data_IF_777097699802
#
_entry.id   IF_777097699802
#
_cell.length_a   1.000
_cell.length_b   1.000
_cell.length_c   1.000
_cell.angle_alpha   90.00
_cell.angle_beta   90.00
_cell.angle_gamma   90.00
#
_symmetry.space_group_name_H-M   'P 1'
#
loop_
_entity.id
_entity.type
_entity.pdbx_description
1 polymer ?
#
# COMPACT_ATOMS: atom_id res chain seq x y z
N UNK A 1 5.53 3.33 -3.42
CA UNK A 1 4.46 3.33 -4.92
C UNK A 1 3.10 2.31 -3.90
N UNK A 2 2.09 2.88 -4.35
CA UNK A 2 0.76 2.43 -4.51
C UNK A 2 0.25 1.80 -5.34
N UNK A 3 -0.63 1.06 -5.41
CA UNK A 3 -0.80 0.35 -6.65
C UNK A 3 -1.99 0.05 -6.25
N UNK A 4 -2.77 0.15 -6.91
CA UNK A 4 -4.90 -0.10 -7.03
C UNK A 4 -5.25 0.38 -7.80
N UNK A 5 -6.71 0.30 -7.24
CA UNK A 5 -7.92 1.29 -8.19
C UNK A 5 -7.75 2.73 -7.89
N UNK A 6 -7.55 3.26 -8.88
CA UNK A 6 -7.10 4.57 -8.86
C UNK A 6 -8.26 5.61 -8.78
N UNK A 7 -9.22 5.16 -9.14
CA UNK A 7 -10.65 5.95 -8.79
C UNK A 7 -10.74 5.88 -7.45
N UNK A 8 -10.88 4.31 -6.33
CA UNK A 8 -10.74 4.46 -5.45
C UNK A 8 -9.95 5.38 -4.31
N UNK A 9 -8.55 4.69 -4.90
CA UNK A 9 -7.48 5.81 -4.25
C UNK A 9 -7.37 6.96 -3.85
N UNK A 10 -8.04 7.50 -5.45
CA UNK A 10 -7.74 9.09 -5.56
C UNK A 10 -9.05 9.72 -4.63
N UNK A 11 -10.05 8.79 -4.58
CA UNK A 11 -11.27 9.23 -3.28
C UNK A 11 -10.80 9.06 -2.43
N UNK A 12 -10.34 8.13 -1.64
CA UNK A 12 -10.30 8.24 -0.36
C UNK A 12 -8.95 8.98 0.00
N UNK A 13 -7.90 9.04 -0.62
CA UNK A 13 -6.77 10.07 -0.50
C UNK A 13 -7.43 11.70 -0.68
N UNK A 14 -7.97 11.87 -1.57
CA UNK A 14 -8.65 13.25 -1.59
C UNK A 14 -9.63 13.73 -1.31
N UNK A 15 -10.71 13.13 -1.20
CA UNK A 15 -11.79 13.57 -0.23
C UNK A 15 -12.28 13.11 0.99
N UNK A 16 -11.44 12.03 1.19
CA UNK A 16 -11.62 11.56 2.65
C UNK A 16 -10.82 12.51 3.68
N UNK A 17 -12.01 13.04 4.32
CA UNK A 17 -11.00 14.16 5.74
C UNK A 17 -11.21 13.19 6.87
N UNK A 18 -9.92 13.22 7.23
CA UNK A 18 -9.67 13.09 9.12
C UNK A 18 -9.12 13.92 10.14
N UNK A 19 -9.45 13.74 11.14
CA UNK A 19 -8.77 15.14 12.25
C UNK A 19 -7.90 14.49 13.08
N UNK A 20 -7.20 15.01 13.92
CA UNK A 20 -6.23 14.77 14.73
C UNK A 20 -5.95 15.89 15.84
N UNK A 21 -6.36 15.32 17.04
CA UNK A 21 -6.00 16.25 18.43
C UNK A 21 -5.06 17.52 17.95
N UNK A 22 -4.57 18.89 18.38
CA UNK A 22 -3.49 19.55 18.31
C UNK A 22 -3.23 19.04 20.03
N UNK A 23 -1.48 18.83 19.86
CA UNK A 23 -1.16 18.56 21.51
C UNK A 23 -1.51 19.36 22.27
N UNK A 24 -2.69 18.39 23.44
CA UNK A 24 -2.92 19.16 24.84
C UNK A 24 -4.55 19.49 24.94
N UNK A 25 -5.10 19.77 23.19
CA UNK A 25 -6.42 20.00 23.37
C UNK A 25 -7.09 18.47 22.26
N UNK A 26 -8.16 18.54 23.24
CA UNK A 26 -9.10 17.74 22.32
C UNK A 26 -10.30 18.54 21.11
N UNK A 27 -10.05 19.51 22.29
CA UNK A 27 -11.15 20.68 21.20
C UNK A 27 -10.27 21.40 19.82
N UNK A 28 -8.96 21.44 20.15
CA UNK A 28 -8.76 21.78 18.46
C UNK A 28 -8.21 20.66 18.01
N UNK A 29 -9.14 20.11 16.68
CA UNK A 29 -8.81 18.93 15.64
C UNK A 29 -8.08 19.71 14.60
N UNK A 30 -7.18 19.53 14.00
CA UNK A 30 -6.70 19.85 13.22
C UNK A 30 -6.88 18.46 11.83
N UNK A 31 -7.46 19.00 10.95
CA UNK A 31 -8.22 18.31 9.86
C UNK A 31 -7.42 18.22 8.19
N UNK A 32 -7.69 17.21 7.75
CA UNK A 32 -6.57 16.75 6.64
C UNK A 32 -7.44 15.81 6.18
N UNK A 33 -6.33 15.21 4.65
CA UNK A 33 -6.52 13.86 4.07
C UNK A 33 -5.39 13.64 3.85
N UNK A 34 -5.24 12.26 3.26
CA UNK A 34 -3.92 11.53 3.17
C UNK A 34 -3.44 12.20 2.18
N UNK A 35 -4.21 12.91 1.07
CA UNK A 35 -3.12 13.63 0.38
C UNK A 35 -1.81 14.72 0.97
N UNK A 36 -2.20 15.07 1.87
CA UNK A 36 -1.44 16.13 3.25
C UNK A 36 -0.19 15.17 3.49
N UNK A 37 -0.43 13.64 3.71
CA UNK A 37 0.80 12.76 4.43
C UNK A 37 1.63 12.67 3.02
N UNK A 38 0.83 12.00 2.41
CA UNK A 38 1.09 10.73 1.73
C UNK A 38 2.00 11.55 0.00
N UNK A 39 1.31 12.46 -0.28
CA UNK A 39 2.13 13.86 -1.60
C UNK A 39 2.21 13.25 -2.59
N UNK A 40 1.20 12.07 -3.17
CA UNK A 40 1.35 11.30 -4.40
C UNK A 40 1.04 12.18 -5.46
N UNK A 41 2.31 12.11 -6.52
CA UNK A 41 2.47 12.69 -7.28
C UNK A 41 0.95 12.62 -8.53
N UNK A 42 0.83 11.87 -9.13
CA UNK A 42 -0.21 11.75 -9.64
C UNK A 42 -1.54 12.37 -9.22
N UNK A 43 -1.71 12.85 -8.19
CA UNK A 43 -3.20 14.08 -7.48
C UNK A 43 -2.65 14.91 -7.36
N UNK A 44 -0.84 15.13 -6.91
CA UNK A 44 -0.77 16.62 -6.75
C UNK A 44 -0.65 17.45 -8.05
N UNK A 45 -0.52 18.69 -8.02
CA UNK A 45 -0.40 19.74 -9.14
C UNK A 45 1.07 19.62 -9.59
N UNK A 46 1.16 19.81 -10.46
CA UNK A 46 2.90 19.80 -10.93
C UNK A 46 4.08 20.35 -10.92
N UNK A 47 3.35 21.74 -9.97
CA UNK A 47 4.31 22.28 -9.02
C UNK A 47 4.61 22.10 -7.86
N UNK A 48 4.09 20.92 -6.97
CA UNK A 48 4.16 20.18 -5.67
C UNK A 48 5.07 19.25 -5.29
N UNK A 49 6.02 19.83 -4.75
CA UNK A 49 7.08 18.19 -3.78
C UNK A 49 5.83 16.96 -3.82
N UNK A 50 6.52 15.81 -4.38
CA UNK A 50 6.05 14.67 -3.77
C UNK A 50 6.86 13.39 -3.29
N UNK A 51 6.06 12.58 -2.59
CA UNK A 51 6.75 11.60 -1.93
C UNK A 51 6.30 10.47 -2.32
N UNK A 52 5.60 9.82 -2.92
CA UNK A 52 4.47 8.60 -3.28
C UNK A 52 4.29 8.99 -4.99
N UNK A 53 3.78 8.00 -5.56
CA UNK A 53 3.44 7.82 -6.83
C UNK A 53 1.85 6.28 -6.57
N UNK A 54 0.81 6.77 -7.78
CA UNK A 54 0.10 6.12 -7.74
C UNK A 54 0.17 5.06 -9.03
N UNK A 55 -0.25 3.89 -9.15
CA UNK A 55 0.27 3.02 -10.19
C UNK A 55 -1.26 2.60 -10.24
N UNK A 56 -2.14 2.30 -11.87
CA UNK A 56 -3.06 1.07 -11.70
C UNK A 56 -2.69 -0.21 -11.75
N UNK A 57 -3.65 -0.45 -11.17
CA UNK A 57 -4.00 -2.19 -10.91
C UNK A 57 -4.18 -2.68 -12.28
N UNK A 58 -5.10 -1.74 -13.14
CA UNK A 58 -5.58 -2.61 -14.03
C UNK A 58 -4.82 -2.26 -15.53
N UNK A 59 -3.76 -1.33 -15.42
CA UNK A 59 -3.01 -0.73 -16.41
C UNK A 59 -2.60 -2.09 -17.55
N UNK A 60 -2.61 -1.77 -18.58
CA UNK A 60 -2.18 -2.45 -20.00
C UNK A 60 -0.73 -2.37 -20.64
N UNK A 61 -0.49 -1.06 -19.52
CA UNK A 61 0.78 -0.39 -20.27
C UNK A 61 1.92 -1.03 -19.56
N UNK A 62 3.12 -1.93 -20.52
CA UNK A 62 4.34 -1.98 -19.26
C UNK A 62 4.48 -0.69 -18.54
N UNK A 63 5.30 -0.38 -17.69
CA UNK A 63 5.57 0.45 -16.62
C UNK A 63 6.88 1.07 -17.54
N UNK A 64 6.64 1.75 -17.73
CA UNK A 64 7.48 3.50 -18.62
C UNK A 64 8.79 3.37 -18.38
N UNK A 65 9.98 3.73 -18.97
CA UNK A 65 11.50 4.07 -18.06
C UNK A 65 11.43 4.84 -17.18
N UNK A 66 10.71 5.84 -16.65
CA UNK A 66 10.44 6.90 -15.81
C UNK A 66 10.02 6.17 -14.43
N UNK A 67 8.73 5.25 -14.98
CA UNK A 67 8.64 4.20 -13.59
C UNK A 67 9.00 2.99 -13.30
N UNK A 68 10.01 2.74 -13.86
CA UNK A 68 11.48 1.25 -13.23
C UNK A 68 11.86 2.17 -12.32
N UNK A 69 11.49 3.07 -11.29
CA UNK A 69 12.35 3.34 -10.45
C UNK A 69 12.17 2.12 -9.38
N UNK A 70 12.29 1.67 -9.13
CA UNK A 70 12.52 0.72 -7.38
C UNK A 70 12.15 1.32 -6.15
N UNK A 71 11.18 1.67 -5.88
CA UNK A 71 10.69 2.05 -4.38
C UNK A 71 11.19 1.31 -3.46
N UNK A 72 11.67 2.14 -2.89
CA UNK A 72 11.56 1.13 -1.32
C UNK A 72 10.56 -0.10 -1.11
N UNK A 73 9.47 0.61 -0.62
CA UNK A 73 8.56 0.20 -0.65
C UNK A 73 6.59 -0.16 -1.59
N UNK A 74 6.17 -0.68 -1.83
CA UNK A 74 5.12 -0.62 -2.68
C UNK A 74 3.82 -1.47 -1.89
N UNK A 75 2.82 -0.68 -1.77
CA UNK A 75 1.56 -0.94 -1.58
C UNK A 75 0.75 -1.55 -2.54
N UNK A 76 0.41 -2.67 -2.19
CA UNK A 76 -0.70 -3.70 -3.46
C UNK A 76 -1.90 -3.50 -2.69
N UNK A 77 -3.01 -2.95 -3.21
CA UNK A 77 -4.33 -2.65 -2.49
C UNK A 77 -5.00 -3.17 -3.94
N UNK A 78 -5.02 -4.59 -2.88
CA UNK A 78 -6.35 -5.45 -3.62
C UNK A 78 -5.15 -6.43 -4.31
N UNK A 79 -5.70 -7.86 -4.62
CA UNK A 79 -5.31 -8.90 -5.23
C UNK A 79 -4.72 -8.99 -6.75
N UNK A 80 -5.67 -8.08 -7.28
CA UNK A 80 -5.61 -8.04 -8.72
C UNK A 80 -4.30 -7.26 -9.37
N UNK A 81 -3.60 -6.54 -8.02
CA UNK A 81 -2.56 -5.32 -8.62
C UNK A 81 -1.49 -6.02 -7.77
N UNK A 82 -1.76 -7.25 -7.23
CA UNK A 82 -0.63 -7.96 -6.20
C UNK A 82 -0.04 -8.85 -7.62
N UNK A 83 -1.27 -10.03 -7.92
CA UNK A 83 -0.74 -11.32 -8.93
C UNK A 83 -0.10 -10.70 -10.21
N UNK A 84 -0.66 -8.95 -10.29
CA UNK A 84 -0.21 -8.75 -11.75
C UNK A 84 1.54 -8.05 -11.71
N UNK A 85 1.65 -7.02 -10.64
CA UNK A 85 2.79 -6.58 -10.58
C UNK A 85 3.58 -6.46 -9.61
N UNK A 86 3.77 -7.78 -8.52
CA UNK A 86 4.22 -8.17 -7.82
C UNK A 86 5.91 -8.17 -8.01
N UNK A 87 6.15 -9.08 -9.20
CA UNK A 87 6.53 -9.71 -9.89
C UNK A 87 8.01 -8.30 -10.58
N UNK A 88 7.28 -7.18 -10.77
CA UNK A 88 8.06 -5.82 -11.32
C UNK A 88 9.07 -5.81 -10.67
N UNK A 89 8.48 -5.47 -9.56
CA UNK A 89 9.15 -4.67 -8.01
C UNK A 89 9.49 -5.76 -6.63
N UNK A 90 10.26 -6.74 -7.09
CA UNK A 90 10.61 -8.15 -6.48
C UNK A 90 12.03 -7.73 -5.21
N UNK A 91 12.87 -6.64 -5.89
CA UNK A 91 13.52 -5.95 -4.85
C UNK A 91 13.09 -4.98 -3.89
N UNK A 92 11.58 -4.77 -3.84
CA UNK A 92 11.07 -4.09 -2.84
C UNK A 92 10.45 -4.44 -2.05
N UNK A 93 10.27 -3.72 -0.81
CA UNK A 93 9.39 -4.46 0.16
C UNK A 93 7.63 -4.13 -0.12
N UNK A 94 7.17 -5.35 0.30
CA UNK A 94 5.80 -5.38 -0.08
C UNK A 94 5.22 -4.66 1.35
N UNK A 95 3.81 -4.07 1.03
CA UNK A 95 2.74 -4.75 2.27
C UNK A 95 1.32 -4.83 1.20
N UNK A 96 0.88 -6.00 1.46
CA UNK A 96 0.14 -6.42 0.69
C UNK A 96 -1.84 -6.41 1.59
N UNK A 97 -2.45 -5.96 0.64
CA UNK A 97 -3.56 -5.68 1.26
C UNK A 97 -5.05 -6.24 0.65
N UNK A 98 -5.24 -7.43 1.23
CA UNK A 98 -6.33 -8.23 0.85
C UNK A 98 -7.51 -8.53 1.04
N UNK A 99 -8.87 -8.19 -0.01
CA UNK A 99 -10.07 -8.20 0.48
C UNK A 99 -10.79 -9.36 0.21
N UNK A 100 -10.89 -10.55 1.36
CA UNK A 100 -12.09 -11.54 1.18
C UNK A 100 -13.04 -11.93 0.07
N UNK A 101 -13.60 -10.25 0.00
CA UNK A 101 -14.42 -10.16 -0.93
C UNK A 101 -14.32 -10.12 -2.52
N UNK A 102 -13.23 -9.97 -2.92
CA UNK A 102 -12.29 -9.63 -4.07
C UNK A 102 -12.45 -11.06 -5.35
N UNK A 103 -12.69 -11.21 -6.07
CA UNK A 103 -12.84 -12.72 -6.74
C UNK A 103 -11.36 -12.82 -7.10
N UNK A 104 -10.25 -12.03 -6.83
CA UNK A 104 -8.74 -12.92 -7.08
C UNK A 104 -8.19 -13.17 -5.33
N UNK A 105 -8.81 -13.02 -4.26
CA UNK A 105 -8.88 -13.13 -3.28
C UNK A 105 -7.67 -14.71 -3.10
N UNK A 106 -8.53 -15.64 -3.42
CA UNK A 106 -7.96 -17.13 -3.31
C UNK A 106 -6.93 -17.28 -3.59
N UNK A 107 -6.15 -16.48 -4.90
CA UNK A 107 -5.01 -16.97 -5.58
C UNK A 107 -4.26 -16.26 -5.18
N UNK A 108 -4.56 -14.69 -4.33
CA UNK A 108 -3.29 -13.54 -4.30
C UNK A 108 -3.11 -14.07 -2.80
N UNK A 109 -3.99 -14.68 -1.94
CA UNK A 109 -3.64 -15.28 -0.89
C UNK A 109 -2.66 -16.36 -0.68
N UNK A 110 -3.24 -17.35 -1.63
CA UNK A 110 -2.17 -18.64 -2.22
C UNK A 110 -0.63 -18.28 -2.76
N UNK A 111 -0.82 -16.95 -3.37
CA UNK A 111 0.19 -16.93 -4.00
C UNK A 111 1.30 -16.06 -2.43
N UNK A 112 0.93 -15.03 -1.66
CA UNK A 112 1.78 -14.82 -0.56
C UNK A 112 1.86 -15.97 0.91
N UNK A 113 1.00 -16.63 0.85
CA UNK A 113 1.32 -18.27 1.44
C UNK A 113 2.49 -18.51 1.32
N UNK A 114 2.88 -19.13 -0.49
CA UNK A 114 3.90 -19.44 -0.74
C UNK A 114 5.23 -18.66 -0.66
N UNK A 115 5.18 -17.54 -0.80
CA UNK A 115 5.77 -16.41 -0.29
C UNK A 115 6.62 -16.74 1.51
N UNK A 116 5.67 -16.51 1.92
CA UNK A 116 5.77 -17.33 3.24
C UNK A 116 6.31 -18.10 3.57
N UNK A 117 6.03 -19.24 2.83
CA UNK A 117 6.66 -20.18 3.07
C UNK A 117 8.10 -20.51 2.73
N UNK A 118 8.71 -19.55 1.64
CA UNK A 118 9.97 -18.98 1.45
C UNK A 118 11.09 -18.62 2.23
N UNK A 119 10.11 -17.90 3.19
CA UNK A 119 10.72 -17.37 4.38
C UNK A 119 12.21 -17.76 5.02
N UNK A 120 12.72 -16.32 4.94
CA UNK A 120 14.60 -16.71 5.88
C UNK A 120 13.87 -16.39 7.79
N UNK A 121 13.95 -17.70 8.00
CA UNK A 121 13.78 -17.58 9.69
C UNK A 121 12.29 -17.26 10.17
N UNK A 122 12.27 -16.75 11.57
CA UNK A 122 10.67 -16.52 11.86
C UNK A 122 10.90 -14.87 12.50
N UNK A 123 10.16 -14.20 11.91
CA UNK A 123 10.69 -12.93 11.90
C UNK A 123 8.99 -12.95 12.94
N UNK A 124 8.90 -12.26 14.81
CA UNK A 124 7.50 -11.81 15.24
C UNK A 124 7.26 -10.92 14.18
N UNK A 125 6.47 -10.20 14.44
CA UNK A 125 5.46 -8.56 14.65
C UNK A 125 6.03 -7.98 15.48
N UNK A 126 7.06 -6.37 14.92
CA UNK A 126 7.24 -5.60 15.92
C UNK A 126 6.38 -5.52 16.99
N UNK A 127 7.53 -5.46 18.23
CA UNK A 127 6.32 -5.11 19.34
C UNK A 127 5.83 -3.97 18.97
N UNK A 128 6.26 -2.84 18.45
CA UNK A 128 5.56 -1.28 18.17
C UNK A 128 4.81 -1.56 17.19
N UNK A 129 4.03 -2.67 16.73
CA UNK A 129 3.03 -2.53 15.58
C UNK A 129 1.98 -2.56 16.60
N UNK A 130 1.19 -1.47 15.74
CA UNK A 130 -0.34 -1.27 16.38
C UNK A 130 -0.76 -2.64 16.26
N UNK A 131 -1.77 -2.74 17.36
CA UNK A 131 -2.84 -3.94 17.69
C UNK A 131 -3.56 -3.93 16.45
N UNK A 132 -3.69 -4.84 15.22
CA UNK A 132 -5.11 -5.00 14.38
C UNK A 132 -6.20 -5.05 14.57
N UNK A 133 -7.22 -4.09 13.64
CA UNK A 133 -8.66 -4.37 14.45
C UNK A 133 -9.46 -5.38 14.14
N UNK A 134 -9.66 -5.72 15.28
CA UNK A 134 -10.84 -7.38 14.82
C UNK A 134 -10.99 -7.70 13.44
N UNK A 135 -10.71 -8.90 13.24
CA UNK A 135 -10.79 -9.59 11.86
C UNK A 135 -10.27 -9.52 10.42
N UNK A 136 -8.67 -8.96 11.17
CA UNK A 136 -8.30 -8.76 10.01
C UNK A 136 -6.41 -9.47 10.66
N UNK A 137 -6.37 -10.32 9.58
CA UNK A 137 -5.31 -11.67 9.41
C UNK A 137 -3.92 -10.66 9.21
N UNK A 138 -3.09 -10.22 10.31
CA UNK A 138 -1.67 -10.04 9.74
C UNK A 138 -0.67 -11.06 9.51
N UNK A 139 0.19 -10.96 7.66
CA UNK A 139 1.19 -11.68 7.89
C UNK A 139 2.93 -11.01 7.59
N UNK A 140 3.89 -11.87 8.51
CA UNK A 140 4.73 -10.45 8.40
C UNK A 140 5.88 -11.65 8.40
N UNK A 141 6.64 -11.15 7.12
CA UNK A 141 8.04 -12.20 6.99
C UNK A 141 9.03 -11.14 6.58
N UNK A 142 10.13 -11.56 6.05
CA UNK A 142 11.29 -11.54 5.24
C UNK A 142 11.79 -12.50 4.64
N UNK A 143 12.13 -12.52 3.12
CA UNK A 143 12.82 -13.10 1.93
C UNK A 143 14.42 -13.09 1.86
N UNK A 144 14.49 -14.21 1.07
CA UNK A 144 16.11 -14.25 1.34
C UNK A 144 16.29 -13.45 -0.42
N UNK A 145 16.95 -12.55 0.14
CA UNK A 145 17.64 -11.66 -1.02
C UNK A 145 18.95 -12.49 -1.96
#
# INVERSE_FOLDING_TARGET
>A
LLVGNLGVLRQEIIDEKFGTPLKNSIENICTGNLLDLLRVRKFTSANKSFRSDAFAANSRRPLGKNQSQNPEVVIFDGSNGFLKWRDFWKSSHWVVLLDQTESGFSDAANTLNNHYLQRTGEDSIPEDFPCPPDYIEIVYFQEKI
#
